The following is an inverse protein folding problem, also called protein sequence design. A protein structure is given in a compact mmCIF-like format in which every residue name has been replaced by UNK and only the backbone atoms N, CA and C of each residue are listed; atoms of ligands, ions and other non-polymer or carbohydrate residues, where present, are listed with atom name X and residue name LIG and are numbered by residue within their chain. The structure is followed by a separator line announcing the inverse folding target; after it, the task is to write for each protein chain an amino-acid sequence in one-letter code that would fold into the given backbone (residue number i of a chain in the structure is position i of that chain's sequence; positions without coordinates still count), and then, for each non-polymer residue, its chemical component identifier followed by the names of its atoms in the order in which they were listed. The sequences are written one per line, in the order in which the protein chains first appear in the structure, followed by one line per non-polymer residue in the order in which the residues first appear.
data_IF_613405952850
#
_entry.id   IF_613405952850
#
_cell.length_a   1.000
_cell.length_b   1.000
_cell.length_c   1.000
_cell.angle_alpha   90.00
_cell.angle_beta   90.00
_cell.angle_gamma   90.00
#
_symmetry.space_group_name_H-M   'P 1'
#
loop_
_entity.id
_entity.type
_entity.pdbx_description
1 polymer ?
#
# COMPACT_ATOMS: atom_id res chain seq x y z
N UNK A 1 11.69 3.56 -10.12
CA UNK A 1 10.30 4.43 -9.68
C UNK A 1 10.64 3.67 -7.82
N UNK A 2 11.32 3.93 -7.25
CA UNK A 2 11.05 3.62 -5.73
C UNK A 2 9.97 4.96 -5.12
N UNK A 3 8.81 4.38 -5.09
CA UNK A 3 7.31 4.96 -3.91
C UNK A 3 8.36 4.69 -3.04
N UNK A 4 8.61 6.24 -2.25
CA UNK A 4 9.03 6.28 -0.68
C UNK A 4 7.75 6.30 -0.23
N UNK A 5 7.87 5.42 1.04
CA UNK A 5 6.51 5.24 1.91
C UNK A 5 6.51 6.81 2.61
N UNK A 6 5.26 7.59 2.23
CA UNK A 6 4.79 8.33 2.44
C UNK A 6 4.21 8.60 3.86
N UNK A 7 4.64 8.93 5.08
CA UNK A 7 4.09 8.75 6.33
C UNK A 7 2.68 8.90 6.38
N UNK A 8 2.03 7.82 6.47
CA UNK A 8 0.72 8.75 6.41
C UNK A 8 -0.45 7.84 5.22
N UNK A 9 0.07 7.56 4.10
CA UNK A 9 -0.78 7.71 2.89
C UNK A 9 -0.77 5.93 3.45
N UNK A 10 -2.08 5.43 2.70
CA UNK A 10 -2.05 4.01 2.57
C UNK A 10 -1.11 3.10 1.79
N UNK A 11 -0.62 1.79 1.96
CA UNK A 11 0.30 1.02 1.57
C UNK A 11 -0.15 1.18 0.14
N UNK A 12 0.68 1.10 -0.80
CA UNK A 12 0.44 0.99 -2.19
C UNK A 12 0.37 -0.37 -2.38
N UNK A 13 -0.91 -0.92 -3.08
CA UNK A 13 -0.95 -2.25 -3.60
C UNK A 13 0.41 -3.26 -3.78
N UNK A 14 0.18 -4.36 -3.60
CA UNK A 14 1.05 -5.60 -3.94
C UNK A 14 1.46 -5.61 -5.60
N UNK A 15 2.40 -5.52 -5.87
CA UNK A 15 2.43 -6.08 -7.79
C UNK A 15 2.39 -7.40 -7.55
N UNK A 16 1.86 -8.36 -8.74
CA UNK A 16 1.83 -8.93 -9.25
C UNK A 16 3.13 -9.78 -10.13
N UNK A 17 3.26 -11.29 -10.56
CA UNK A 17 3.93 -11.38 -11.05
C UNK A 17 4.51 -10.24 -12.73
N UNK A 18 3.44 -10.56 -13.32
CA UNK A 18 2.86 -9.93 -14.15
C UNK A 18 3.42 -8.35 -14.47
N UNK A 19 2.87 -7.87 -13.39
CA UNK A 19 3.06 -6.28 -13.48
C UNK A 19 4.79 -6.18 -13.50
N UNK A 20 5.49 -7.12 -12.18
CA UNK A 20 7.18 -7.00 -11.88
C UNK A 20 7.77 -6.94 -13.40
N UNK A 21 7.25 -8.19 -13.93
CA UNK A 21 7.53 -8.01 -15.40
C UNK A 21 7.55 -7.18 -16.14
N UNK A 22 6.75 -6.75 -16.57
CA UNK A 22 6.29 -5.48 -16.84
C UNK A 22 6.57 -4.31 -16.92
N UNK A 23 6.83 -4.14 -15.81
CA UNK A 23 8.15 -3.23 -15.63
C UNK A 23 9.48 -2.87 -15.97
N UNK A 24 9.59 -4.32 -16.07
CA UNK A 24 11.09 -4.18 -16.21
C UNK A 24 11.31 -4.89 -18.08
N UNK A 25 10.18 -5.16 -18.45
CA UNK A 25 10.25 -5.35 -20.00
C UNK A 25 9.80 -3.86 -20.71
N UNK A 26 8.84 -2.90 -20.24
CA UNK A 26 8.72 -1.84 -20.67
C UNK A 26 9.45 -0.97 -21.20
N UNK A 27 10.78 -0.74 -20.59
CA UNK A 27 11.70 -0.24 -21.02
C UNK A 27 12.95 -0.65 -21.81
N UNK A 28 12.73 -1.87 -22.12
CA UNK A 28 13.12 -2.70 -23.27
C UNK A 28 12.56 -2.45 -24.72
N UNK A 29 11.43 -2.84 -24.56
CA UNK A 29 9.96 -2.71 -25.54
C UNK A 29 10.41 -1.43 -26.02
N UNK A 30 10.50 -0.43 -25.27
CA UNK A 30 10.38 1.01 -25.80
C UNK A 30 11.88 1.06 -26.44
N UNK A 31 13.03 0.77 -26.07
CA UNK A 31 14.05 0.51 -27.27
C UNK A 31 14.31 -0.07 -28.23
N UNK A 32 13.35 -1.44 -28.18
CA UNK A 32 13.69 -1.99 -29.66
C UNK A 32 12.54 -0.99 -30.43
N UNK A 33 11.42 -0.93 -29.83
CA UNK A 33 10.43 -0.08 -30.62
C UNK A 33 10.02 1.29 -30.12
N UNK A 34 10.68 2.61 -30.56
CA UNK A 34 10.05 4.06 -29.82
C UNK A 34 9.03 4.44 -30.19
N UNK A 35 8.29 3.91 -31.35
CA UNK A 35 7.22 4.78 -32.22
C UNK A 35 6.03 3.48 -31.80
N UNK A 36 6.07 2.67 -31.27
CA UNK A 36 4.93 2.14 -30.78
C UNK A 36 4.16 2.58 -29.94
N UNK A 37 2.67 1.73 -30.08
CA UNK A 37 1.56 2.62 -29.35
C UNK A 37 0.95 1.52 -28.14
N UNK A 38 0.89 2.31 -27.38
CA UNK A 38 0.76 1.51 -25.47
C UNK A 38 0.42 0.44 -25.96
N UNK A 39 -0.78 -0.18 -26.57
CA UNK A 39 -1.31 -1.21 -26.85
C UNK A 39 -0.80 -2.14 -27.03
N UNK A 40 -0.28 -1.70 -28.17
CA UNK A 40 0.77 -2.86 -29.05
C UNK A 40 1.99 -3.12 -28.10
N UNK A 41 2.75 -2.52 -27.47
CA UNK A 41 3.35 -2.59 -26.20
C UNK A 41 2.80 -3.97 -25.26
N UNK A 42 1.61 -3.56 -24.95
CA UNK A 42 0.68 -4.21 -23.84
C UNK A 42 0.77 -5.78 -24.15
N UNK A 43 0.33 -5.86 -25.57
CA UNK A 43 0.02 -6.86 -26.05
C UNK A 43 1.03 -8.07 -26.37
N UNK A 44 2.50 -7.41 -26.36
CA UNK A 44 3.75 -7.88 -26.58
C UNK A 44 4.43 -8.17 -25.16
N UNK A 45 4.40 -7.42 -24.41
CA UNK A 45 4.33 -7.94 -23.13
C UNK A 45 3.46 -9.17 -22.44
N UNK A 46 2.22 -8.72 -22.90
CA UNK A 46 1.45 -10.65 -22.54
C UNK A 46 1.98 -11.35 -23.07
N UNK A 47 2.28 -11.51 -24.57
CA UNK A 47 2.69 -12.32 -25.18
C UNK A 47 4.62 -13.38 -24.79
N UNK A 48 5.03 -12.21 -24.17
CA UNK A 48 6.06 -12.59 -23.73
C UNK A 48 6.52 -13.26 -22.15
N UNK A 49 5.38 -12.78 -21.70
CA UNK A 49 4.90 -13.71 -20.16
C UNK A 49 4.77 -14.84 -20.32
N UNK A 50 3.65 -15.12 -20.99
CA UNK A 50 3.33 -16.58 -21.49
C UNK A 50 4.16 -17.34 -22.33
N UNK A 51 5.04 -16.72 -22.94
CA UNK A 51 6.28 -17.66 -23.56
C UNK A 51 7.12 -17.59 -22.50
N UNK A 52 7.49 -17.17 -21.05
CA UNK A 52 8.22 -17.20 -20.03
C UNK A 52 8.43 -19.19 -19.39
N UNK A 53 9.78 -19.35 -19.46
CA UNK A 53 9.95 -20.90 -19.30
C UNK A 53 9.49 -20.72 -17.64
N UNK A 54 9.28 -22.20 -17.14
CA UNK A 54 8.96 -21.75 -15.55
C UNK A 54 9.73 -21.58 -14.64
N UNK A 55 11.39 -22.27 -14.80
CA UNK A 55 12.37 -21.15 -13.93
C UNK A 55 12.01 -19.47 -14.07
N UNK A 56 12.09 -18.90 -15.28
CA UNK A 56 12.22 -17.44 -15.50
C UNK A 56 10.80 -17.12 -14.68
N UNK A 57 9.40 -17.95 -14.88
CA UNK A 57 8.17 -17.23 -14.19
C UNK A 57 8.00 -18.03 -12.59
N UNK A 58 8.99 -18.48 -12.11
CA UNK A 58 9.48 -18.68 -10.98
C UNK A 58 9.77 -17.68 -9.80
N UNK A 59 11.19 -16.95 -10.50
CA UNK A 59 11.30 -15.79 -10.74
C UNK A 59 10.41 -15.01 -9.87
N UNK A 60 10.03 -13.98 -10.94
CA UNK A 60 8.94 -13.35 -10.73
C UNK A 60 7.80 -13.77 -9.40
N UNK A 61 7.68 -14.95 -9.92
CA UNK A 61 6.73 -15.54 -8.67
C UNK A 61 7.32 -14.80 -7.30
N UNK A 62 8.48 -15.55 -6.80
CA UNK A 62 9.23 -15.36 -5.58
C UNK A 62 9.71 -14.06 -5.38
N UNK A 63 9.83 -13.12 -6.25
CA UNK A 63 9.44 -11.61 -6.07
C UNK A 63 7.78 -10.75 -5.79
N UNK A 64 7.19 -11.49 -6.63
CA UNK A 64 5.57 -11.13 -6.08
C UNK A 64 5.21 -11.56 -4.69
N UNK A 65 5.60 -12.48 -4.41
CA UNK A 65 5.44 -13.06 -2.88
C UNK A 65 6.27 -12.37 -1.89
N UNK A 66 7.63 -11.74 -2.18
CA UNK A 66 8.32 -10.90 -1.24
C UNK A 66 7.30 -9.44 -1.42
N UNK A 67 6.88 -8.63 -2.60
CA UNK A 67 6.02 -7.64 -2.43
C UNK A 67 4.52 -7.95 -1.92
N UNK A 68 4.08 -9.09 -1.75
CA UNK A 68 3.12 -9.22 -0.94
C UNK A 68 3.57 -9.53 0.45
N UNK A 69 4.14 -9.90 1.36
CA UNK A 69 5.01 -9.85 2.25
C UNK A 69 4.87 -8.38 2.77
N UNK A 70 5.83 -7.74 1.92
CA UNK A 70 5.99 -6.29 2.14
C UNK A 70 4.60 -5.41 2.08
N UNK A 71 3.27 -5.51 1.32
CA UNK A 71 2.06 -4.96 1.63
C UNK A 71 1.39 -5.40 2.89
N UNK A 72 1.49 -6.44 3.56
CA UNK A 72 0.69 -7.20 4.06
C UNK A 72 1.44 -6.08 5.52
N UNK A 73 2.64 -6.46 5.91
CA UNK A 73 3.62 -5.86 6.97
C UNK A 73 3.04 -3.74 7.13
N UNK A 74 2.85 -2.92 5.87
CA UNK A 74 2.97 -1.93 5.81
C UNK A 74 1.37 -1.98 5.93
N UNK A 75 0.28 -2.34 5.50
CA UNK A 75 -0.92 -2.46 5.41
C UNK A 75 -1.23 -3.24 7.05
N UNK A 76 -0.77 -3.84 7.79
CA UNK A 76 -0.86 -3.76 9.24
C UNK A 76 -0.18 -2.60 10.24
N UNK A 77 0.74 -2.17 9.78
CA UNK A 77 1.69 -1.21 10.56
C UNK A 77 0.07 0.02 10.16
N UNK A 78 -0.13 0.29 9.35
CA UNK A 78 -0.37 1.39 8.86
C UNK A 78 -2.31 1.53 9.45
N UNK A 79 -2.43 0.20 9.60
CA UNK A 79 -3.80 0.05 10.54
C UNK A 79 -4.12 0.09 11.86
N UNK A 80 -2.76 -0.46 12.28
CA UNK A 80 -2.29 0.12 13.75
C UNK A 80 -2.18 1.29 14.29
N UNK A 81 -1.37 2.15 13.05
CA UNK A 81 -1.93 3.41 13.51
C UNK A 81 -2.56 4.40 13.34
N UNK A 82 -3.95 3.72 12.22
CA UNK A 82 -4.97 4.41 12.60
C UNK A 82 -5.41 4.00 13.78
N UNK A 83 -6.03 3.10 14.50
CA UNK A 83 -6.49 2.77 14.84
C UNK A 83 -5.84 3.51 16.70
N UNK A 84 -4.74 3.49 17.41
CA UNK A 84 -3.96 4.23 17.76
C UNK A 84 -4.27 5.55 17.83
N UNK A 85 -4.65 6.62 16.19
CA UNK A 85 -5.33 7.70 16.59
C UNK A 85 -6.78 8.01 16.80
N UNK A 86 -7.11 6.54 16.47
CA UNK A 86 -8.41 6.81 16.78
C UNK A 86 -8.99 6.78 18.64
N UNK A 87 -8.01 5.83 18.88
CA UNK A 87 -8.00 5.72 20.48
C UNK A 87 -7.44 7.13 21.26
N UNK A 88 -6.45 7.56 20.75
CA UNK A 88 -6.05 8.67 21.17
C UNK A 88 -7.43 10.04 21.34
N UNK A 89 -7.98 9.89 19.97
CA UNK A 89 -9.05 10.47 19.90
C UNK A 89 -10.24 10.01 21.03
N UNK A 90 -10.81 9.00 20.99
CA UNK A 90 -11.53 8.83 21.93
C UNK A 90 -10.83 9.43 23.50
N UNK A 91 -9.99 8.81 23.70
CA UNK A 91 -9.42 8.81 25.32
C UNK A 91 -9.38 10.76 25.35
N UNK A 92 -8.77 11.15 24.61
CA UNK A 92 -9.38 12.69 24.98
C UNK A 92 -10.51 13.13 25.31
N UNK A 93 -11.44 12.44 24.41
CA UNK A 93 -13.16 12.89 24.36
C UNK A 93 -13.69 12.41 25.41
N UNK A 94 -13.36 11.43 26.03
CA UNK A 94 -13.39 10.83 27.46
C UNK A 94 -12.97 11.41 28.31
N UNK A 95 -12.21 12.24 28.52
CA UNK A 95 -11.36 12.99 29.13
C UNK A 95 -11.90 13.99 30.04
N UNK A 96 -12.17 15.12 28.44
CA UNK A 96 -12.81 15.94 28.51
C UNK A 96 -14.80 15.80 28.74
N UNK A 97 -15.19 14.79 29.12
CA UNK A 97 -16.41 14.70 29.23
C UNK A 97 -16.75 14.17 30.52
N UNK A 98 -15.33 13.52 30.84
CA UNK A 98 -15.17 13.25 32.87
C UNK A 98 -15.22 14.56 33.75
N UNK A 99 -14.18 15.55 32.77
CA UNK A 99 -13.73 17.20 33.50
C UNK A 99 -15.81 17.54 33.61
N UNK A 100 -15.92 17.32 32.31
CA UNK A 100 -17.36 18.28 32.31
C UNK A 100 -18.47 17.90 33.27
N UNK A 101 -18.36 16.26 33.40
CA UNK A 101 -19.08 15.89 34.86
C UNK A 101 -18.72 16.43 35.98
N UNK A 102 -17.71 16.30 36.30
CA UNK A 102 -17.14 17.01 37.45
C UNK A 102 -17.15 18.56 37.91
N UNK A 103 -17.04 19.24 36.86
CA UNK A 103 -17.76 20.62 36.72
C UNK A 103 -19.06 20.95 37.00
N UNK A 104 -19.51 20.38 36.41
CA UNK A 104 -20.75 20.24 36.94
C UNK A 104 -21.31 19.72 38.17
N UNK A 105 -20.78 18.52 38.47
CA UNK A 105 -21.37 17.87 40.31
C UNK A 105 -20.71 19.10 41.23
N UNK A 106 -19.45 19.60 41.06
CA UNK A 106 -18.94 20.78 41.96
C UNK A 106 -19.83 21.57 41.92
N UNK A 107 -20.37 22.30 40.59
CA UNK A 107 -21.09 23.36 40.78
C UNK A 107 -22.57 23.36 40.97
N UNK A 108 -22.94 22.09 41.36
CA UNK A 108 -24.32 21.62 42.12
C UNK A 108 -24.55 21.28 43.63
N UNK A 109 -22.99 21.75 44.20
CA UNK A 109 -22.73 21.63 45.68
C UNK A 109 -22.80 23.20 46.04
N UNK A 110 -22.57 24.20 45.44
CA UNK A 110 -22.34 25.44 45.54
C UNK A 110 -23.75 26.42 45.21
N UNK A 111 -25.23 25.83 45.49
CA UNK A 111 -25.89 26.33 45.54
C UNK A 111 -26.86 25.74 46.62
#
# INVERSE_FOLDING_TARGET
MSTEFNDGEKPLRNMSAYFIFSAEERPKLRLEFPNMSFREGADRISARFQALTPTQREKYTKMSQLEMERYIRETLEWKNAQLDKERYKWESLEWKNEIERLILLIGASFC
#
